data_IF_158461415132
#
_entry.id   IF_158461415132
#
_cell.length_a   1.000
_cell.length_b   1.000
_cell.length_c   1.000
_cell.angle_alpha   90.00
_cell.angle_beta   90.00
_cell.angle_gamma   90.00
#
_symmetry.space_group_name_H-M   'P 1'
#
loop_
_entity.id
_entity.type
_entity.pdbx_description
1 polymer ?
#
# COMPACT_ATOMS: atom_id res chain seq x y z
N UNK A 1 -9.82 7.10 13.47
CA UNK A 1 -9.68 6.32 12.09
C UNK A 1 -10.85 7.02 11.52
N UNK A 2 -9.85 8.23 10.64
CA UNK A 2 -10.82 8.51 9.55
C UNK A 2 -11.12 7.37 8.26
N UNK A 3 -12.36 7.45 7.83
CA UNK A 3 -13.03 5.84 7.12
C UNK A 3 -11.93 6.13 5.61
N UNK A 4 -11.40 7.56 5.40
CA UNK A 4 -10.28 7.58 4.40
C UNK A 4 -8.75 7.27 4.19
N UNK A 5 -8.43 6.21 5.81
CA UNK A 5 -7.43 5.73 5.39
C UNK A 5 -7.46 4.03 5.41
N UNK A 6 -8.25 3.43 6.06
CA UNK A 6 -8.70 1.92 5.83
C UNK A 6 -8.22 1.32 4.70
N UNK A 7 -8.81 2.28 2.81
CA UNK A 7 -8.76 1.91 1.88
C UNK A 7 -7.69 1.61 1.53
N UNK A 8 -6.68 2.72 2.07
CA UNK A 8 -4.74 2.80 1.37
C UNK A 8 -4.22 1.36 2.22
N UNK A 9 -4.69 1.26 3.39
CA UNK A 9 -4.08 0.71 4.43
C UNK A 9 -4.48 -0.77 3.78
N UNK A 10 -5.66 -1.38 3.74
CA UNK A 10 -5.98 -2.37 2.52
C UNK A 10 -4.90 -3.09 1.17
N UNK A 11 -4.90 -1.70 0.57
CA UNK A 11 -3.99 -2.05 -0.46
C UNK A 11 -2.80 -2.52 -0.25
N UNK A 12 -2.48 -1.75 0.78
CA UNK A 12 -0.63 -1.66 1.29
C UNK A 12 -0.65 -2.61 1.92
N UNK A 13 -1.61 -3.28 2.44
CA UNK A 13 -1.27 -4.76 3.02
C UNK A 13 -1.05 -6.05 1.54
N UNK A 14 -1.68 -5.81 0.39
CA UNK A 14 -1.78 -6.50 -0.54
C UNK A 14 -1.02 -6.28 -1.19
N UNK A 15 -0.53 -5.09 -1.11
CA UNK A 15 1.09 -5.18 -1.95
C UNK A 15 2.10 -5.41 -1.34
N UNK A 16 2.44 -5.63 0.39
CA UNK A 16 3.40 -6.44 0.90
C UNK A 16 3.75 -8.05 0.51
N UNK A 17 2.75 -8.64 -0.03
CA UNK A 17 3.41 -9.78 -0.42
C UNK A 17 2.77 -9.83 -2.17
N UNK A 18 2.83 -8.79 -3.06
CA UNK A 18 2.74 -8.78 -4.45
C UNK A 18 3.95 -8.88 -5.24
N UNK A 19 3.88 -9.41 -6.42
CA UNK A 19 5.50 -9.45 -7.08
C UNK A 19 5.32 -7.98 -7.32
N UNK A 20 6.27 -7.27 -6.97
CA UNK A 20 6.51 -5.72 -7.15
C UNK A 20 7.80 -5.66 -7.76
N UNK A 21 7.92 -4.93 -8.75
CA UNK A 21 9.07 -4.31 -9.52
C UNK A 21 10.06 -4.18 -8.07
N UNK A 22 10.94 -4.32 -7.78
CA UNK A 22 12.47 -3.81 -6.94
C UNK A 22 11.94 -1.84 -6.98
N UNK A 23 11.78 -1.13 -7.61
CA UNK A 23 12.11 -0.11 -7.75
C UNK A 23 11.05 0.39 -6.92
N UNK A 24 9.40 -0.22 -7.35
CA UNK A 24 8.43 0.18 -6.42
C UNK A 24 8.42 -0.65 -4.58
N UNK A 25 9.10 -1.72 -4.84
CA UNK A 25 9.08 -2.50 -3.24
C UNK A 25 10.29 -1.25 -2.41
N UNK A 26 10.85 -0.87 -2.93
CA UNK A 26 12.06 0.16 -2.67
C UNK A 26 11.32 1.64 -2.37
N UNK A 27 10.39 1.71 -2.85
CA UNK A 27 10.01 3.16 -2.46
C UNK A 27 8.99 2.82 -1.53
N UNK A 28 8.63 1.75 -1.37
CA UNK A 28 7.21 0.84 -0.38
C UNK A 28 7.65 0.74 0.76
N UNK A 29 8.91 0.54 0.64
CA UNK A 29 9.68 0.04 2.30
C UNK A 29 9.46 0.95 3.20
N UNK A 30 9.98 2.00 3.57
CA UNK A 30 9.18 2.97 4.39
C UNK A 30 7.79 2.79 4.72
N UNK A 31 6.62 2.65 4.45
CA UNK A 31 5.41 2.49 3.86
C UNK A 31 4.94 0.97 4.73
N UNK A 32 6.04 0.05 4.38
CA UNK A 32 5.38 -0.86 4.99
C UNK A 32 6.34 -1.22 6.86
N UNK A 33 7.15 -0.61 6.64
CA UNK A 33 8.19 0.02 7.96
C UNK A 33 7.14 0.22 8.71
N UNK A 34 6.63 1.32 8.73
CA UNK A 34 5.38 2.33 9.38
C UNK A 34 4.19 1.62 10.02
N UNK A 35 3.69 0.45 8.73
CA UNK A 35 2.74 -0.27 8.97
C UNK A 35 2.99 -1.12 10.10
N UNK A 36 3.97 -2.29 10.42
CA UNK A 36 4.40 -2.39 11.80
C UNK A 36 4.41 -1.45 13.01
N UNK A 37 4.88 -0.27 13.26
CA UNK A 37 5.33 0.30 14.09
C UNK A 37 4.02 1.14 14.68
N UNK A 38 3.59 1.94 13.49
CA UNK A 38 2.13 3.09 14.37
C UNK A 38 1.32 3.50 12.86
N UNK A 39 0.22 3.15 13.14
CA UNK A 39 -1.15 3.00 11.92
C UNK A 39 -1.73 4.12 12.45
N UNK A 40 -0.72 5.45 13.30
CA UNK A 40 -1.31 6.71 13.04
C UNK A 40 -0.25 8.05 11.99
N UNK A 41 0.57 7.23 11.65
CA UNK A 41 1.47 8.36 10.74
C UNK A 41 0.72 8.56 9.33
N UNK A 42 1.00 9.64 8.85
CA UNK A 42 0.69 9.78 7.60
C UNK A 42 1.46 9.60 7.00
N UNK A 43 1.26 9.15 5.65
CA UNK A 43 1.89 8.69 4.79
C UNK A 43 2.12 9.90 3.66
N UNK A 44 2.49 10.43 3.15
CA UNK A 44 3.09 11.28 1.31
C UNK A 44 1.72 11.15 0.78
N UNK A 45 1.15 12.42 0.20
CA UNK A 45 0.34 11.92 -0.70
C UNK A 45 0.84 10.91 -1.73
N UNK A 46 2.21 11.48 -2.48
CA UNK A 46 2.98 10.45 -3.57
C UNK A 46 2.93 9.60 -3.04
N UNK A 47 2.99 9.15 -1.94
CA UNK A 47 2.59 7.13 -1.59
C UNK A 47 1.80 6.86 -1.58
N UNK A 48 0.86 7.55 -1.53
CA UNK A 48 -0.98 7.03 -1.35
C UNK A 48 -0.69 7.04 -2.32
N UNK A 49 -0.73 7.80 -3.51
CA UNK A 49 -1.40 7.71 -5.19
C UNK A 49 -0.66 6.56 -5.45
N UNK A 50 0.59 6.60 -5.50
CA UNK A 50 1.24 5.01 -5.99
C UNK A 50 0.74 4.08 -5.95
N UNK A 51 0.16 3.85 -4.28
CA UNK A 51 -0.15 2.44 -3.82
C UNK A 51 -1.77 2.14 -4.18
N UNK A 52 -2.03 3.71 -4.10
CA UNK A 52 -4.10 3.16 -5.15
C UNK A 52 -3.70 2.46 -6.88
N UNK A 53 -2.51 3.42 -7.26
CA UNK A 53 -2.04 3.26 -9.01
C UNK A 53 -1.89 1.23 -8.70
N UNK A 54 -0.89 1.02 -8.01
CA UNK A 54 -0.83 0.08 -8.18
C UNK A 54 -1.29 -1.47 -7.54
N UNK A 55 -2.08 -1.43 -6.87
CA UNK A 55 -3.43 -1.86 -6.32
C UNK A 55 -4.74 -2.03 -7.11
N UNK A 56 -5.12 -1.03 -8.38
CA UNK A 56 -6.12 -1.12 -9.18
C UNK A 56 -4.98 -1.24 -10.48
N UNK A 57 -3.43 -1.96 -10.81
CA UNK A 57 -3.04 -2.36 -11.97
C UNK A 57 -2.36 -3.60 -11.61
N UNK A 58 -3.03 -4.19 -9.58
CA UNK A 58 -2.99 -5.61 -9.58
C UNK A 58 -4.03 -6.14 -10.21
N UNK A 59 -4.17 -7.87 -10.94
CA UNK A 59 -5.09 -8.36 -11.01
C UNK A 59 -5.76 -8.76 -9.57
N UNK A 60 -6.83 -8.00 -9.45
CA UNK A 60 -7.61 -8.71 -8.32
C UNK A 60 -7.89 -10.21 -8.66
N UNK A 61 -6.90 -10.64 -7.51
CA UNK A 61 -7.33 -12.33 -7.63
C UNK A 61 -8.79 -12.57 -7.58
N UNK A 62 -9.51 -12.81 -9.20
CA UNK A 62 -10.79 -13.39 -8.98
C UNK A 62 -10.99 -14.44 -7.85
N UNK A 63 -11.23 -14.12 -7.15
CA UNK A 63 -12.84 -15.02 -6.61
C UNK A 63 -13.15 -15.86 -7.56
N UNK A 64 -12.88 -16.72 -8.46
CA UNK A 64 -13.59 -17.65 -9.15
C UNK A 64 -14.55 -18.74 -7.60
#
# INVERSE_FOLDING_TARGET
>A
MTATQEPVWRALLRLEHADLADADRNLLRPAFAVMHVSHAMQLPERVVARIRHLDATLPKSKEA
#
